data_IF_494475581071
#
_entry.id   IF_494475581071
#
_cell.length_a   1.000
_cell.length_b   1.000
_cell.length_c   1.000
_cell.angle_alpha   90.00
_cell.angle_beta   90.00
_cell.angle_gamma   90.00
#
_symmetry.space_group_name_H-M   'P 1'
#
loop_
_entity.id
_entity.type
_entity.pdbx_description
1 polymer ?
#
# COMPACT_ATOMS: atom_id res chain seq x y z
N UNK A 1 1.73 20.98 11.89
CA UNK A 1 0.97 22.51 11.84
C UNK A 1 -0.47 22.15 12.97
N UNK A 2 -0.65 20.82 12.02
CA UNK A 2 -2.04 20.52 12.78
C UNK A 2 -2.27 20.26 14.39
N UNK A 3 -1.23 19.32 14.36
CA UNK A 3 -0.78 18.62 15.78
C UNK A 3 -0.12 19.97 16.51
N UNK A 4 0.88 21.09 16.18
CA UNK A 4 0.99 22.03 17.24
C UNK A 4 0.10 23.23 17.53
N UNK A 5 -1.13 23.15 16.20
CA UNK A 5 -2.11 24.11 16.66
C UNK A 5 -3.41 23.37 17.86
N UNK A 6 -3.32 22.40 18.06
CA UNK A 6 -4.45 21.14 18.82
C UNK A 6 -3.47 20.93 20.01
N UNK A 7 -2.79 21.62 20.51
CA UNK A 7 -1.20 21.28 21.61
C UNK A 7 -2.07 22.50 22.46
N UNK A 8 -2.22 23.56 21.52
CA UNK A 8 -2.57 25.04 22.54
C UNK A 8 -4.10 24.78 23.15
N UNK A 9 -4.14 25.58 24.34
CA UNK A 9 -5.11 25.82 24.95
C UNK A 9 -6.50 26.23 24.88
N UNK A 10 -7.47 26.11 24.95
CA UNK A 10 -9.01 26.57 24.57
C UNK A 10 -8.62 25.95 23.20
N UNK A 11 -8.16 24.94 22.07
CA UNK A 11 -8.08 25.00 20.86
C UNK A 11 -8.21 23.27 20.57
N UNK A 12 -9.41 22.96 19.80
CA UNK A 12 -9.49 21.93 19.40
C UNK A 12 -9.45 21.58 17.84
N UNK A 13 -9.22 20.93 17.31
CA UNK A 13 -8.96 20.30 16.01
C UNK A 13 -9.89 18.76 15.28
N UNK A 14 -10.78 18.84 14.72
CA UNK A 14 -11.67 17.78 14.52
C UNK A 14 -11.52 17.42 13.05
N UNK A 15 -11.12 16.33 12.60
CA UNK A 15 -10.57 15.85 11.22
C UNK A 15 -11.50 14.62 10.89
N UNK A 16 -11.86 14.72 9.76
CA UNK A 16 -12.60 13.51 9.22
C UNK A 16 -11.50 12.38 8.51
N UNK A 17 -11.60 10.77 8.52
CA UNK A 17 -10.88 9.71 8.57
C UNK A 17 -10.90 9.40 7.08
N UNK A 18 -11.89 10.11 6.31
CA UNK A 18 -11.79 9.94 4.79
C UNK A 18 -12.52 8.35 4.35
N UNK A 19 -12.49 8.33 3.19
CA UNK A 19 -13.20 7.37 2.77
C UNK A 19 -12.67 6.59 2.15
N UNK A 20 -11.91 6.04 2.58
CA UNK A 20 -10.77 5.08 1.73
C UNK A 20 -11.11 3.44 1.99
N UNK A 21 -11.89 3.39 2.96
CA UNK A 21 -12.26 1.83 3.02
C UNK A 21 -12.73 1.19 2.32
N UNK A 22 -13.33 1.44 1.56
CA UNK A 22 -14.38 0.63 0.52
C UNK A 22 -13.53 0.57 -0.90
N UNK A 23 -12.65 1.40 -1.13
CA UNK A 23 -11.92 2.11 -2.37
C UNK A 23 -11.08 0.60 -2.46
N UNK A 24 -10.69 -0.18 -1.76
CA UNK A 24 -10.00 -1.16 -2.19
C UNK A 24 -8.11 -1.02 -2.24
N UNK A 25 -7.73 0.14 -1.92
CA UNK A 25 -6.83 0.58 -1.81
C UNK A 25 -5.23 0.16 -0.93
N UNK A 26 -5.86 -0.72 -0.15
CA UNK A 26 -5.27 -1.23 0.76
C UNK A 26 -5.30 -2.68 1.28
N UNK A 27 -4.23 -3.49 1.22
CA UNK A 27 -3.97 -5.01 1.29
C UNK A 27 -3.08 -5.52 2.42
N UNK A 28 -3.50 -5.97 3.34
CA UNK A 28 -2.33 -6.84 4.34
C UNK A 28 -2.40 -7.76 4.66
N UNK A 29 -1.63 -8.45 4.72
CA UNK A 29 -1.46 -10.04 5.33
C UNK A 29 0.10 -10.27 6.41
N UNK A 30 -0.42 -11.57 7.03
CA UNK A 30 0.59 -11.40 8.13
C UNK A 30 1.33 -13.05 7.84
N UNK A 31 2.27 -12.40 7.36
CA UNK A 31 3.38 -13.78 7.28
C UNK A 31 3.84 -14.10 8.00
N UNK A 32 3.59 -15.55 8.47
CA UNK A 32 4.34 -16.37 9.79
C UNK A 32 6.20 -16.75 9.53
N UNK A 33 6.48 -16.82 10.43
CA UNK A 33 7.90 -17.32 10.87
C UNK A 33 7.79 -18.68 9.93
N UNK A 34 8.80 -19.06 8.74
CA UNK A 34 9.18 -20.59 8.12
C UNK A 34 8.20 -20.11 7.21
N UNK A 35 7.17 -19.47 7.00
CA UNK A 35 6.32 -19.85 5.71
C UNK A 35 6.82 -19.96 4.73
N UNK A 36 6.63 -21.42 4.12
CA UNK A 36 7.30 -22.12 2.95
C UNK A 36 6.64 -21.70 1.38
N UNK A 37 5.57 -20.71 0.95
CA UNK A 37 5.32 -19.97 0.06
C UNK A 37 4.89 -18.80 0.14
N UNK A 38 5.30 -18.25 -1.08
CA UNK A 38 5.41 -16.46 -1.07
C UNK A 38 3.44 -16.35 -0.78
N UNK A 39 3.26 -15.22 -0.26
CA UNK A 39 1.72 -14.28 -0.42
C UNK A 39 1.72 -13.45 -1.48
N UNK A 40 0.56 -13.90 -2.33
CA UNK A 40 0.22 -12.84 -3.29
C UNK A 40 -0.43 -12.18 -3.37
N UNK A 41 -0.48 -10.35 -3.86
CA UNK A 41 -0.73 -9.31 -3.72
C UNK A 41 -1.48 -9.03 -5.00
N UNK A 42 -2.56 -9.15 -5.07
CA UNK A 42 -3.26 -8.97 -6.54
C UNK A 42 -4.07 -7.66 -7.29
N UNK A 43 -3.34 -6.95 -8.08
CA UNK A 43 -3.88 -5.53 -8.68
C UNK A 43 -4.78 -5.49 -9.60
N UNK A 44 -6.16 -5.24 -9.92
CA UNK A 44 -6.41 -4.78 -10.79
C UNK A 44 -6.26 -3.73 -11.14
N UNK A 45 -6.03 -3.47 -12.75
CA UNK A 45 -5.40 -2.25 -12.92
C UNK A 45 -6.71 -2.23 -14.48
N UNK A 46 -7.28 -1.40 -14.71
CA UNK A 46 -8.15 -0.89 -15.87
C UNK A 46 -7.81 -0.59 -17.49
N UNK A 47 -8.07 -0.46 -18.15
CA UNK A 47 -7.86 0.84 -19.32
C UNK A 47 -7.68 1.79 -19.37
N UNK A 48 -6.57 2.27 -19.97
CA UNK A 48 -6.42 3.49 -20.32
C UNK A 48 -5.34 4.33 -19.14
N UNK A 49 -5.23 3.54 -17.81
CA UNK A 49 -3.92 3.94 -17.03
C UNK A 49 -2.77 4.26 -17.51
N UNK A 50 -2.15 5.90 -17.26
CA UNK A 50 -0.65 6.18 -17.86
C UNK A 50 -0.17 5.69 -16.73
N UNK A 51 -0.39 5.71 -15.49
CA UNK A 51 0.59 5.24 -14.04
C UNK A 51 0.22 4.93 -13.08
N UNK A 52 0.73 3.91 -12.10
CA UNK A 52 0.38 4.52 -10.05
C UNK A 52 1.30 3.99 -10.16
N UNK A 53 1.53 4.48 -8.47
CA UNK A 53 2.47 3.94 -7.46
C UNK A 53 1.76 2.97 -6.26
N UNK A 54 2.44 2.13 -5.89
CA UNK A 54 2.32 1.20 -4.92
C UNK A 54 3.61 0.89 -3.97
N UNK A 55 2.81 1.48 -2.73
CA UNK A 55 4.12 0.97 -1.22
C UNK A 55 3.65 -0.04 -0.65
N UNK A 56 4.73 -0.86 -0.42
CA UNK A 56 4.73 -1.61 0.62
C UNK A 56 5.74 -1.65 1.57
N UNK A 57 4.89 -1.56 2.68
CA UNK A 57 5.50 -1.17 3.97
C UNK A 57 6.04 -2.88 5.20
N UNK A 58 6.90 -2.96 5.77
CA UNK A 58 6.79 -3.80 6.65
C UNK A 58 7.70 -3.37 7.71
N UNK A 59 7.56 -4.09 9.04
CA UNK A 59 8.70 -3.60 10.08
C UNK A 59 9.37 -4.85 10.28
N UNK A 60 11.16 -3.90 10.94
CA UNK A 60 12.09 -4.47 10.96
C UNK A 60 11.76 -5.46 12.52
N UNK A 61 12.04 -6.68 12.64
CA UNK A 61 13.35 -7.64 11.75
C UNK A 61 12.71 -7.92 10.52
N UNK A 62 11.67 -8.40 10.19
CA UNK A 62 11.31 -8.93 9.09
C UNK A 62 12.02 -7.83 7.67
N UNK A 63 12.21 -8.67 6.32
CA UNK A 63 12.67 -8.15 4.84
C UNK A 63 11.73 -8.73 4.50
N UNK A 64 11.49 -7.86 3.63
CA UNK A 64 10.87 -8.85 2.54
C UNK A 64 11.52 -8.99 0.99
N UNK A 65 11.27 -9.69 0.07
CA UNK A 65 11.81 -9.67 -1.11
C UNK A 65 10.33 -10.30 -1.84
N UNK A 66 10.46 -9.30 -3.16
CA UNK A 66 9.42 -9.44 -4.24
C UNK A 66 9.53 -9.98 -5.40
N UNK A 67 8.51 -10.51 -6.10
CA UNK A 67 8.42 -10.86 -7.92
C UNK A 67 7.34 -10.20 -8.50
N UNK A 68 7.62 -9.38 -9.83
CA UNK A 68 6.41 -8.73 -10.12
C UNK A 68 6.21 -10.00 -11.37
N UNK A 69 4.47 -9.77 -11.19
CA UNK A 69 4.22 -11.12 -12.86
C UNK A 69 3.26 -10.18 -13.47
N UNK A 70 3.39 -9.89 -14.73
CA UNK A 70 2.34 -9.29 -15.27
C UNK A 70 1.14 -9.88 -15.88
N UNK A 71 0.02 -9.29 -16.21
CA UNK A 71 -1.24 -9.99 -16.74
C UNK A 71 -1.07 -10.95 -17.87
N UNK A 72 0.18 -11.14 -18.38
CA UNK A 72 0.35 -12.28 -19.00
C UNK A 72 1.17 -13.24 -18.86
N UNK A 73 1.47 -13.04 -17.51
CA UNK A 73 2.80 -14.21 -16.91
C UNK A 73 3.39 -13.94 -17.21
N UNK A 74 4.75 -12.68 -17.83
CA UNK A 74 5.53 -12.44 -17.82
C UNK A 74 6.14 -11.82 -15.97
N UNK A 75 7.44 -12.53 -15.69
CA UNK A 75 8.20 -12.39 -14.69
C UNK A 75 9.27 -12.03 -14.31
N UNK A 76 9.57 -11.04 -13.41
CA UNK A 76 10.34 -10.31 -13.00
C UNK A 76 11.41 -11.43 -12.14
N UNK A 77 12.93 -11.22 -11.83
CA UNK A 77 13.83 -11.57 -10.93
C UNK A 77 13.53 -11.46 -9.67
N UNK A 78 13.72 -11.84 -8.80
CA UNK A 78 13.76 -11.88 -7.23
C UNK A 78 14.23 -10.45 -7.38
N UNK A 79 13.36 -9.27 -6.57
CA UNK A 79 14.18 -8.15 -6.44
C UNK A 79 14.37 -8.01 -4.70
N UNK A 80 15.62 -8.31 -4.23
CA UNK A 80 15.76 -8.75 -3.07
C UNK A 80 16.41 -7.60 -2.56
N UNK A 81 16.59 -7.20 -1.20
CA UNK A 81 16.89 -6.00 -0.60
C UNK A 81 18.21 -5.64 -1.18
N UNK A 82 18.28 -3.92 -1.19
CA UNK A 82 19.43 -3.15 -1.42
C UNK A 82 19.01 -2.13 -1.68
N UNK A 83 19.43 -1.67 0.28
CA UNK A 83 19.25 -0.22 0.78
C UNK A 83 19.26 0.97 -0.61
N UNK A 84 18.43 1.96 -0.79
CA UNK A 84 18.81 2.67 -1.91
C UNK A 84 18.94 2.57 -3.46
N UNK A 85 18.36 1.32 -3.88
CA UNK A 85 18.73 0.74 -4.81
C UNK A 85 17.31 0.67 -5.66
N UNK A 86 17.42 1.17 -7.09
CA UNK A 86 16.83 1.15 -8.08
C UNK A 86 16.71 -0.05 -9.08
N UNK A 87 15.87 -0.70 -9.39
CA UNK A 87 15.66 -1.82 -10.03
C UNK A 87 14.59 -1.15 -10.93
N UNK A 88 15.13 -1.29 -12.59
CA UNK A 88 14.02 -1.02 -13.39
C UNK A 88 13.87 -2.27 -13.96
N UNK A 89 12.46 -2.62 -14.57
CA UNK A 89 12.27 -3.65 -15.21
C UNK A 89 11.47 -3.61 -16.18
N UNK A 90 11.53 -3.99 -17.81
CA UNK A 90 10.49 -4.02 -18.71
C UNK A 90 9.92 -5.03 -19.07
N UNK A 91 8.48 -5.05 -18.80
CA UNK A 91 8.01 -6.01 -19.49
C UNK A 91 7.28 -5.98 -20.98
N UNK A 92 7.99 -7.28 -21.74
CA UNK A 92 8.35 -7.08 -22.91
C UNK A 92 6.91 -7.06 -24.12
N UNK A 93 5.96 -7.77 -23.41
CA UNK A 93 4.83 -8.24 -23.71
C UNK A 93 3.84 -6.88 -23.94
N UNK A 94 3.96 -6.61 -22.22
CA UNK A 94 2.92 -5.11 -22.15
C UNK A 94 3.73 -3.94 -22.58
N UNK A 95 5.10 -3.60 -22.82
CA UNK A 95 5.59 -2.40 -22.98
C UNK A 95 5.32 -1.92 -21.33
N UNK A 96 5.33 -2.05 -20.55
CA UNK A 96 5.44 -2.01 -19.19
C UNK A 96 6.64 -1.62 -18.70
N UNK A 97 6.67 -0.28 -18.03
CA UNK A 97 7.98 0.00 -16.77
C UNK A 97 7.51 -0.51 -15.75
N UNK A 98 8.25 -0.90 -14.84
CA UNK A 98 8.24 -1.25 -13.52
C UNK A 98 9.64 -0.31 -12.55
N UNK A 99 9.47 0.42 -11.72
CA UNK A 99 10.92 0.97 -11.22
C UNK A 99 10.23 0.43 -9.80
N UNK A 100 11.09 -0.19 -9.09
CA UNK A 100 11.32 -0.41 -7.80
C UNK A 100 12.93 0.00 -6.90
N UNK A 101 12.02 0.44 -5.58
CA UNK A 101 12.81 1.49 -5.16
C UNK A 101 13.32 0.96 -3.67
N UNK A 102 14.13 0.38 -2.90
CA UNK A 102 13.85 -0.37 -1.55
C UNK A 102 14.95 1.12 -0.46
N UNK A 103 14.12 0.94 0.52
CA UNK A 103 14.24 2.35 1.62
C UNK A 103 14.35 1.75 2.85
N UNK A 104 15.13 1.92 4.02
CA UNK A 104 14.86 1.68 5.22
C UNK A 104 14.78 3.08 5.84
N UNK A 105 13.67 3.14 6.57
CA UNK A 105 13.37 4.17 7.71
C UNK A 105 13.46 3.99 8.92
N UNK A 106 15.25 4.18 9.18
CA UNK A 106 15.61 3.57 10.51
C UNK A 106 15.49 4.70 11.53
N UNK A 107 14.58 5.81 11.25
CA UNK A 107 14.77 7.34 12.55
C UNK A 107 13.13 7.28 12.35
N UNK A 108 12.57 6.87 13.35
CA UNK A 108 11.44 6.95 14.02
C UNK A 108 10.28 5.49 13.82
N UNK A 109 10.62 4.68 12.61
CA UNK A 109 9.91 4.27 12.05
C UNK A 109 10.28 2.59 12.17
N UNK A 110 11.89 2.18 12.30
CA UNK A 110 12.01 0.90 11.79
C UNK A 110 11.43 0.16 10.53
N UNK A 111 10.69 0.81 9.94
CA UNK A 111 10.08 0.05 8.97
C UNK A 111 11.46 0.02 7.32
N UNK A 112 10.43 -1.18 6.53
CA UNK A 112 11.07 -1.33 4.94
C UNK A 112 10.13 -0.37 4.41
N UNK A 113 10.72 0.15 3.31
CA UNK A 113 9.75 0.55 2.37
C UNK A 113 9.83 0.16 1.28
N UNK A 114 9.04 -0.74 0.03
CA UNK A 114 9.69 -1.09 -1.38
C UNK A 114 8.22 -0.34 -2.17
N UNK A 115 8.89 1.15 -2.18
CA UNK A 115 8.12 2.15 -3.59
C UNK A 115 8.34 1.40 -5.42
N UNK A 116 6.93 1.27 -5.70
CA UNK A 116 7.16 0.84 -6.71
C UNK A 116 6.24 1.50 -7.78
N UNK A 117 7.04 2.31 -8.91
CA UNK A 117 6.51 2.90 -9.92
C UNK A 117 6.29 2.39 -11.55
N UNK A 118 4.53 1.85 -11.65
CA UNK A 118 4.18 1.56 -12.85
C UNK A 118 4.09 2.66 -13.96
N UNK A 119 4.10 2.52 -14.77
CA UNK A 119 4.43 3.62 -16.59
C UNK A 119 3.86 2.77 -17.17
N UNK A 120 3.08 3.27 -17.95
CA UNK A 120 1.93 2.95 -19.67
C UNK A 120 1.31 0.91 -19.02
N UNK A 121 1.17 0.81 -17.62
CA UNK A 121 0.41 -0.46 -17.16
C UNK A 121 -0.54 -1.21 -18.15
N UNK A 122 -0.28 -2.58 -18.24
CA UNK A 122 -1.46 -2.92 -19.45
C UNK A 122 -2.24 -3.15 -18.78
N UNK A 123 -3.89 -3.59 -19.10
CA UNK A 123 -5.21 -3.77 -18.15
C UNK A 123 -5.01 -5.24 -17.47
N UNK A 124 -4.86 -5.37 -16.58
CA UNK A 124 -5.61 -6.82 -16.33
C UNK A 124 -5.34 -6.87 -14.75
N UNK A 125 -4.95 -8.14 -14.24
CA UNK A 125 -4.24 -8.49 -12.95
C UNK A 125 -2.80 -9.04 -12.97
N UNK A 126 -2.13 -7.69 -12.16
CA UNK A 126 -0.98 -7.51 -11.89
C UNK A 126 -0.58 -8.45 -10.31
N UNK A 127 0.30 -9.25 -10.27
CA UNK A 127 0.48 -9.99 -9.17
C UNK A 127 1.85 -9.68 -8.38
N UNK A 128 2.19 -9.21 -7.57
CA UNK A 128 2.95 -8.97 -6.24
C UNK A 128 3.25 -10.35 -5.23
N UNK A 129 3.98 -11.35 -5.84
CA UNK A 129 4.30 -12.35 -4.37
C UNK A 129 5.31 -11.82 -3.59
N UNK A 130 5.44 -12.09 -2.02
CA UNK A 130 5.62 -11.08 -1.19
C UNK A 130 6.59 -12.23 -0.75
N UNK A 131 8.05 -12.63 -0.02
CA UNK A 131 8.77 -13.30 0.23
C UNK A 131 9.45 -12.95 1.55
N UNK A 132 9.06 -13.43 2.97
CA UNK A 132 10.14 -12.99 3.80
C UNK A 132 11.96 -13.24 3.76
N UNK A 133 12.37 -12.40 3.78
CA UNK A 133 14.16 -12.92 3.15
C UNK A 133 14.89 -13.15 4.49
N UNK A 134 13.95 -12.96 5.57
CA UNK A 134 14.78 -13.45 7.08
C UNK A 134 13.63 -15.04 7.70
N UNK A 135 14.11 -15.28 8.91
CA UNK A 135 13.10 -16.25 9.34
C UNK A 135 12.56 -15.87 9.98
N UNK A 136 12.66 -14.18 10.41
CA UNK A 136 11.31 -13.21 10.85
C UNK A 136 9.84 -13.32 10.58
N UNK A 137 8.79 -13.77 10.80
CA UNK A 137 7.18 -13.19 10.79
C UNK A 137 6.76 -11.84 11.21
N UNK A 138 5.92 -11.90 10.25
CA UNK A 138 5.42 -10.21 10.74
C UNK A 138 4.27 -9.16 9.77
N UNK A 139 3.65 -8.31 9.50
CA UNK A 139 2.95 -8.16 8.83
C UNK A 139 3.51 -7.36 7.80
N UNK A 140 2.64 -7.14 6.52
CA UNK A 140 2.94 -6.69 5.42
C UNK A 140 2.00 -5.52 5.03
N UNK A 141 2.10 -4.68 4.42
CA UNK A 141 0.77 -4.00 4.11
C UNK A 141 1.04 -2.97 2.55
N UNK A 142 0.18 -3.30 1.97
CA UNK A 142 0.74 -2.70 0.49
C UNK A 142 -0.18 -1.83 0.19
N UNK A 143 -0.05 -0.32 -0.08
CA UNK A 143 -0.97 1.11 -0.51
C UNK A 143 -0.70 1.34 -1.99
N UNK A 144 -2.09 1.40 -2.78
CA UNK A 144 -2.25 2.34 -3.72
C UNK A 144 -2.50 3.56 -3.39
N UNK A 145 -2.47 4.68 -4.37
CA UNK A 145 -2.69 5.96 -3.84
C UNK A 145 -4.23 6.23 -3.47
N UNK A 146 -4.60 7.01 -2.36
CA UNK A 146 -6.46 7.71 -2.97
C UNK A 146 -6.79 7.75 -4.36
N UNK A 147 -7.91 7.55 -4.65
CA UNK A 147 -8.87 7.62 -5.88
C UNK A 147 -8.97 9.02 -6.70
N UNK A 148 -8.38 9.90 -6.02
CA UNK A 148 -8.32 11.28 -6.76
C UNK A 148 -6.89 11.12 -7.18
N UNK A 149 -5.34 10.85 -7.11
CA UNK A 149 -4.65 10.35 -7.73
C UNK A 149 -4.71 9.19 -8.53
N UNK A 150 -5.70 8.21 -8.68
CA UNK A 150 -5.67 7.35 -9.48
C UNK A 150 -6.53 8.05 -11.32
N UNK A 151 -6.22 7.70 -12.04
CA UNK A 151 -6.97 8.11 -13.52
C UNK A 151 -8.14 7.06 -13.67
N UNK A 152 -8.10 5.95 -13.28
CA UNK A 152 -9.18 5.02 -12.99
C UNK A 152 -9.53 4.04 -12.33
N UNK A 153 -9.64 3.11 -12.74
CA UNK A 153 -10.01 1.54 -11.61
C UNK A 153 -8.58 1.07 -11.51
N UNK A 154 -8.10 0.94 -10.06
CA UNK A 154 -6.30 0.33 -10.08
C UNK A 154 -6.90 0.01 -8.39
N UNK A 155 -6.73 -1.26 -8.04
CA UNK A 155 -7.05 -1.58 -6.50
C UNK A 155 -6.86 -3.40 -6.52
N UNK A 156 -7.34 -3.34 -4.99
CA UNK A 156 -6.40 -5.17 -5.11
C UNK A 156 -7.86 -5.93 -4.58
N UNK A 157 -7.84 -7.12 -5.47
CA UNK A 157 -8.73 -7.99 -5.55
C UNK A 157 -9.25 -8.49 -4.33
N UNK A 158 -8.14 -8.66 -2.97
CA UNK A 158 -8.17 -8.77 -1.74
C UNK A 158 -7.68 -7.78 -1.19
N UNK A 159 -8.60 -7.27 -0.79
CA UNK A 159 -8.16 -5.14 -0.24
C UNK A 159 -8.65 -5.73 1.57
N UNK A 160 -7.45 -4.72 1.92
CA UNK A 160 -8.27 -4.87 3.99
C UNK A 160 -8.71 -3.65 3.40
N UNK A 161 -10.18 -3.16 4.49
CA UNK A 161 -10.69 -2.18 4.39
C UNK A 161 -9.90 -1.14 5.87
N UNK A 162 -9.73 -1.66 6.62
CA UNK A 162 -8.86 -1.44 8.12
C UNK A 162 -7.55 -0.60 7.67
N UNK A 163 -7.10 0.47 8.53
CA UNK A 163 -6.01 1.61 8.46
C UNK A 163 -6.03 2.27 7.32
N UNK A 164 -6.90 2.45 6.73
CA UNK A 164 -7.04 3.28 5.64
C UNK A 164 -7.69 5.34 5.98
N UNK A 165 -7.25 5.38 7.15
CA UNK A 165 -7.54 6.94 7.30
C UNK A 165 -6.36 7.86 6.70
N UNK A 166 -7.30 8.59 5.75
CA UNK A 166 -6.22 9.31 5.19
C UNK A 166 -5.83 10.84 5.76
N UNK A 167 -4.39 11.44 4.96
CA UNK A 167 -4.06 12.35 5.52
C UNK A 167 -5.21 13.80 5.22
N UNK A 168 -5.62 14.58 6.71
CA UNK A 168 -4.67 14.63 7.68
C UNK A 168 -5.03 14.04 8.97
N UNK A 169 -6.07 12.79 8.68
CA UNK A 169 -6.98 12.14 9.90
C UNK A 169 -5.88 11.69 10.83
N UNK A 170 -4.58 10.88 10.26
CA UNK A 170 -3.47 10.58 10.78
C UNK A 170 -2.71 11.29 12.24
N UNK A 171 -3.36 12.51 12.28
CA UNK A 171 -2.73 13.06 13.27
C UNK A 171 -3.03 13.39 14.67
N UNK A 172 -1.81 13.13 15.39
CA UNK A 172 -1.36 12.62 16.51
C UNK A 172 -2.37 13.54 17.67
N UNK A 173 -2.25 15.01 17.41
CA UNK A 173 -3.33 15.37 18.60
C UNK A 173 -4.55 16.16 18.41
N UNK A 174 -5.12 15.40 17.04
CA UNK A 174 -6.57 16.05 16.60
C UNK A 174 -7.54 15.02 16.97
N UNK A 175 -8.72 14.94 16.98
CA UNK A 175 -9.74 14.40 17.32
C UNK A 175 -10.85 13.66 15.75
N UNK A 176 -9.80 12.58 15.20
CA UNK A 176 -10.26 12.14 13.76
C UNK A 176 -11.80 11.57 14.27
N UNK A 177 -12.48 11.97 13.63
CA UNK A 177 -14.09 11.17 13.12
C UNK A 177 -14.58 10.36 11.99
N UNK A 178 -14.96 9.08 12.50
CA UNK A 178 -15.40 8.05 11.21
C UNK A 178 -16.83 8.71 11.38
N UNK A 179 -17.57 8.40 10.12
CA UNK A 179 -18.85 8.37 9.80
C UNK A 179 -19.63 7.54 10.06
N UNK A 180 -20.86 7.50 10.62
CA UNK A 180 -21.47 6.05 10.93
C UNK A 180 -23.01 6.48 10.37
N UNK A 181 -23.60 5.21 9.88
CA UNK A 181 -24.85 5.19 8.78
C UNK A 181 -25.85 4.75 10.65
N UNK A 182 -27.01 5.96 10.82
CA UNK A 182 -27.92 5.88 12.02
C UNK A 182 -28.75 5.01 11.40
N UNK A 183 -29.08 4.70 9.75
CA UNK A 183 -30.61 3.72 9.34
C UNK A 183 -29.81 2.41 9.92
N UNK A 184 -28.65 1.79 9.93
CA UNK A 184 -28.29 0.81 10.08
C UNK A 184 -27.73 0.48 10.89
N UNK A 185 -27.61 1.46 12.11
CA UNK A 185 -26.94 1.63 12.74
C UNK A 185 -25.45 0.95 13.34
N UNK A 186 -24.21 0.85 12.41
CA UNK A 186 -23.46 0.80 12.15
C UNK A 186 -22.56 2.00 11.55
N UNK A 187 -20.98 1.37 11.58
CA UNK A 187 -19.72 1.91 11.14
C UNK A 187 -19.60 1.69 9.11
N UNK A 188 -20.08 3.23 8.53
CA UNK A 188 -20.54 2.63 6.99
C UNK A 188 -19.43 2.48 6.26
N UNK A 189 -19.26 1.78 5.14
CA UNK A 189 -18.56 0.93 4.78
C UNK A 189 -17.58 1.61 4.35
N UNK A 190 -17.72 3.38 3.95
CA UNK A 190 -16.53 4.09 3.40
C UNK A 190 -15.32 4.37 4.57
N UNK A 191 -15.62 4.33 5.97
CA UNK A 191 -15.26 4.83 7.26
C UNK A 191 -13.97 3.78 7.47
N UNK A 192 -12.82 4.58 6.89
CA UNK A 192 -11.56 3.40 7.79
C UNK A 192 -11.19 3.90 8.87
#
# INVERSE_FOLDING_TARGET
>A
ILDQYALQLNRSVVIGGGNEAAMRHHFSYTISEKMSQPVTAEIRVGSGINGFVAELWTKLPMVVTIVLISPSGERTRQVAFRQGYRYNFVFTFERTEVMVEYRLLLENNDSQLLFMQFKNPVAGIWKIEIESATDAGGEVHLWLPVQEFLEGEVYFLEANPDVTLTEPGSTENAMTVAYYNSVDNAVDINSG
#
